data_IF_799797145964
#
_entry.id   IF_799797145964
#
_cell.length_a   1.000
_cell.length_b   1.000
_cell.length_c   1.000
_cell.angle_alpha   90.00
_cell.angle_beta   90.00
_cell.angle_gamma   90.00
#
_symmetry.space_group_name_H-M   'P 1'
#
loop_
_entity.id
_entity.type
_entity.pdbx_description
1 polymer ?
#
# COMPACT_ATOMS: atom_id res chain seq x y z
N UNK A 1 24.09 23.96 -5.78
CA UNK A 1 22.74 23.51 -5.64
C UNK A 1 22.54 22.10 -6.09
N UNK A 2 22.28 21.52 -5.14
CA UNK A 2 22.27 19.62 -5.15
C UNK A 2 20.45 19.86 -5.80
N UNK A 3 21.23 18.85 -6.74
CA UNK A 3 20.38 18.52 -7.91
C UNK A 3 19.10 17.17 -7.70
N UNK A 4 18.04 17.19 -7.16
CA UNK A 4 16.84 15.73 -6.64
C UNK A 4 17.61 15.48 -8.31
N UNK A 5 16.46 15.68 -8.82
CA UNK A 5 16.24 15.52 -11.07
C UNK A 5 17.61 15.23 -11.59
N UNK A 6 18.48 14.21 -11.04
CA UNK A 6 18.90 13.28 -11.82
C UNK A 6 18.67 12.41 -12.20
N UNK A 7 19.21 11.76 -13.59
CA UNK A 7 18.76 10.54 -14.33
C UNK A 7 18.23 9.58 -13.72
N UNK A 8 19.25 9.02 -12.69
CA UNK A 8 19.08 8.17 -11.97
C UNK A 8 17.80 8.07 -11.01
N UNK A 9 17.58 9.27 -10.33
CA UNK A 9 16.26 9.31 -9.46
C UNK A 9 14.76 8.90 -10.87
N UNK A 10 15.16 9.80 -11.73
CA UNK A 10 13.74 9.91 -12.54
C UNK A 10 13.54 8.26 -12.77
N UNK A 11 14.46 7.75 -13.37
CA UNK A 11 14.44 6.31 -13.77
C UNK A 11 13.85 5.13 -12.89
N UNK A 12 14.48 5.27 -11.56
CA UNK A 12 14.20 4.96 -9.94
C UNK A 12 12.72 5.09 -9.58
N UNK A 13 12.22 6.41 -9.95
CA UNK A 13 10.83 6.83 -9.67
C UNK A 13 10.22 6.05 -10.67
N UNK A 14 10.74 6.38 -11.77
CA UNK A 14 9.78 5.71 -12.66
C UNK A 14 9.16 3.78 -12.97
N UNK A 15 10.66 3.31 -12.51
CA UNK A 15 10.42 1.91 -12.21
C UNK A 15 9.64 1.81 -11.27
N UNK A 16 10.24 2.46 -9.96
CA UNK A 16 8.45 1.61 -8.92
C UNK A 16 7.74 2.09 -9.04
N UNK A 17 6.89 3.15 -9.68
CA UNK A 17 5.76 3.30 -10.44
C UNK A 17 5.20 1.99 -11.25
N UNK A 18 6.16 1.84 -12.22
CA UNK A 18 5.97 0.50 -13.03
C UNK A 18 5.14 -0.80 -12.31
N UNK A 19 6.21 -0.93 -11.57
CA UNK A 19 6.78 -2.24 -10.50
C UNK A 19 5.14 -2.13 -9.61
N UNK A 20 5.33 -0.78 -9.15
CA UNK A 20 3.70 -1.02 -8.69
C UNK A 20 2.10 -0.83 -9.17
N UNK A 21 2.36 -0.34 -10.26
CA UNK A 21 1.39 -0.34 -11.06
C UNK A 21 1.05 -1.56 -11.68
N UNK A 22 1.91 -2.78 -11.67
CA UNK A 22 1.70 -4.46 -11.67
C UNK A 22 1.10 -4.95 -10.96
N UNK A 23 2.07 -4.46 -9.58
CA UNK A 23 0.92 -5.23 -8.27
C UNK A 23 -0.18 -4.31 -8.35
N UNK A 24 -0.85 -3.60 -8.41
CA UNK A 24 -2.16 -3.12 -7.73
C UNK A 24 -2.86 -3.36 -8.92
N UNK A 25 -3.03 -3.41 -10.21
CA UNK A 25 -3.62 -3.92 -11.30
C UNK A 25 -3.89 -5.70 -10.51
N UNK A 26 -3.04 -6.15 -9.77
CA UNK A 26 -3.54 -7.76 -9.69
C UNK A 26 -4.44 -7.65 -8.78
N UNK A 27 -4.03 -6.32 -7.61
CA UNK A 27 -5.03 -6.59 -6.38
C UNK A 27 -6.66 -7.02 -6.17
N UNK A 28 -7.55 -6.40 -7.51
CA UNK A 28 -9.18 -6.22 -7.59
C UNK A 28 -9.20 -7.85 -8.30
N UNK A 29 -8.32 -8.47 -9.21
CA UNK A 29 -8.18 -9.30 -10.42
C UNK A 29 -7.77 -10.34 -9.58
N UNK A 30 -6.98 -10.66 -8.45
CA UNK A 30 -7.00 -11.72 -8.38
C UNK A 30 -7.59 -12.63 -7.32
N UNK A 31 -8.57 -11.27 -6.40
CA UNK A 31 -9.75 -12.22 -5.70
C UNK A 31 -10.95 -13.22 -7.19
N UNK A 32 -11.22 -12.58 -7.88
CA UNK A 32 -12.34 -12.89 -9.34
C UNK A 32 -11.47 -14.31 -9.76
N UNK A 33 -9.80 -13.87 -9.90
CA UNK A 33 -9.21 -15.57 -10.07
C UNK A 33 -9.51 -16.73 -9.18
N UNK A 34 -9.55 -16.47 -8.06
CA UNK A 34 -9.27 -17.01 -6.93
C UNK A 34 -10.90 -18.14 -6.81
N UNK A 35 -12.10 -17.14 -7.47
CA UNK A 35 -13.81 -17.40 -7.48
C UNK A 35 -13.65 -18.33 -8.48
N UNK A 36 -13.09 -18.22 -9.97
CA UNK A 36 -13.01 -18.69 -10.94
C UNK A 36 -11.96 -20.15 -10.84
N UNK A 37 -11.25 -20.03 -10.15
CA UNK A 37 -10.85 -21.43 -9.68
C UNK A 37 -11.37 -22.19 -8.87
N UNK A 38 -12.82 -22.05 -7.95
CA UNK A 38 -13.69 -22.15 -7.26
C UNK A 38 -13.21 -22.24 -5.71
N UNK A 39 -12.37 -21.52 -5.85
CA UNK A 39 -12.06 -21.03 -4.19
C UNK A 39 -12.67 -20.24 -3.15
N UNK A 40 -13.18 -20.32 -2.71
CA UNK A 40 -13.83 -19.73 -0.67
C UNK A 40 -13.01 -17.95 -0.45
N UNK A 41 -13.98 -17.32 -0.06
CA UNK A 41 -13.78 -15.81 0.34
C UNK A 41 -12.94 -15.73 1.20
N UNK A 42 -12.84 -17.39 2.33
CA UNK A 42 -11.41 -17.10 3.45
C UNK A 42 -10.16 -17.59 2.26
N UNK A 43 -9.98 -18.00 1.34
CA UNK A 43 -8.95 -18.47 0.57
C UNK A 43 -8.55 -17.69 -0.57
N UNK A 44 -9.61 -16.42 -0.72
CA UNK A 44 -8.65 -15.18 -1.19
C UNK A 44 -8.75 -14.16 -0.32
N UNK A 45 -9.01 -14.05 1.03
CA UNK A 45 -7.74 -13.83 2.27
C UNK A 45 -6.93 -14.42 2.44
N UNK A 46 -6.49 -15.15 2.62
CA UNK A 46 -4.99 -16.27 3.07
C UNK A 46 -4.35 -16.09 1.77
N UNK A 47 -4.74 -15.96 0.71
CA UNK A 47 -3.99 -15.67 -0.30
C UNK A 47 -3.36 -14.15 -0.26
N UNK A 48 -4.46 -13.42 0.07
CA UNK A 48 -4.07 -11.86 -0.25
C UNK A 48 -2.85 -11.82 1.19
N UNK A 49 -3.09 -12.56 2.48
CA UNK A 49 -2.05 -12.16 3.43
C UNK A 49 -1.35 -13.05 3.52
N UNK A 50 -0.82 -14.36 2.95
CA UNK A 50 0.34 -14.73 2.54
C UNK A 50 1.06 -13.93 1.90
N UNK A 51 0.74 -13.04 0.96
CA UNK A 51 1.75 -12.28 0.17
C UNK A 51 2.74 -11.53 1.24
N UNK A 52 1.66 -10.53 2.12
CA UNK A 52 2.03 -9.21 2.47
C UNK A 52 2.67 -9.68 4.13
N UNK A 53 2.40 -11.01 4.35
CA UNK A 53 2.88 -11.34 5.59
C UNK A 53 4.27 -11.88 4.88
N UNK A 54 4.66 -12.29 4.19
CA UNK A 54 5.64 -13.00 3.58
C UNK A 54 6.69 -11.76 3.23
N UNK A 55 6.09 -10.48 2.81
CA UNK A 55 6.57 -9.69 2.44
C UNK A 55 7.11 -8.87 3.48
N UNK A 56 6.73 -8.80 4.60
CA UNK A 56 6.66 -7.97 5.65
C UNK A 56 7.52 -8.74 6.93
N UNK A 57 7.50 -10.00 6.76
CA UNK A 57 8.60 -10.93 7.49
C UNK A 57 10.09 -10.88 6.94
N UNK A 58 10.17 -10.99 5.79
CA UNK A 58 11.44 -11.22 5.02
C UNK A 58 12.11 -9.68 4.87
N UNK A 59 11.64 -8.19 4.93
CA UNK A 59 11.80 -7.04 4.57
C UNK A 59 13.38 -6.69 6.08
N UNK A 60 13.16 -7.17 6.71
CA UNK A 60 14.72 -7.10 7.96
C UNK A 60 15.44 -7.53 7.39
N UNK A 61 15.37 -8.74 6.92
CA UNK A 61 16.37 -9.45 6.53
C UNK A 61 17.45 -9.32 5.35
N UNK A 62 16.39 -8.77 4.39
CA UNK A 62 16.59 -7.91 2.64
C UNK A 62 17.50 -6.83 3.30
N UNK A 63 16.93 -6.10 4.62
CA UNK A 63 17.68 -4.70 4.76
C UNK A 63 18.78 -5.00 5.33
N UNK A 64 19.25 -5.88 6.52
CA UNK A 64 20.70 -6.34 6.58
C UNK A 64 21.61 -6.78 5.33
N UNK A 65 20.77 -7.78 4.17
CA UNK A 65 21.27 -8.30 3.40
C UNK A 65 21.99 -7.10 2.36
N UNK A 66 21.00 -6.05 1.91
CA UNK A 66 21.56 -4.87 1.32
C UNK A 66 22.81 -3.85 1.72
N UNK A 67 22.87 -4.07 3.25
CA UNK A 67 24.08 -3.38 4.00
C UNK A 67 25.02 -4.05 3.81
N UNK A 68 25.03 -5.05 3.41
CA UNK A 68 26.47 -6.31 3.43
C UNK A 68 27.02 -6.32 2.09
N UNK A 69 25.80 -6.64 0.96
CA UNK A 69 26.40 -6.74 -0.51
C UNK A 69 26.10 -6.35 -1.50
N UNK A 70 25.05 -4.86 -0.83
CA UNK A 70 24.66 -3.26 -2.03
C UNK A 70 23.54 -3.79 -2.70
N UNK A 71 22.46 -2.87 -2.68
CA UNK A 71 21.37 -2.55 -2.99
C UNK A 71 21.02 -3.49 -4.74
N UNK A 72 21.58 -3.59 -5.46
CA UNK A 72 21.50 -4.07 -7.02
C UNK A 72 21.44 -4.94 -6.95
N UNK A 73 22.00 -6.53 -6.28
CA UNK A 73 22.27 -7.50 -6.99
C UNK A 73 20.19 -8.31 -6.17
N UNK A 74 19.90 -7.31 -5.05
CA UNK A 74 18.98 -7.67 -4.79
C UNK A 74 17.54 -6.91 -5.34
N UNK A 75 17.97 -5.38 -6.12
CA UNK A 75 16.65 -5.09 -6.64
C UNK A 75 16.79 -6.01 -8.10
N UNK A 76 18.03 -6.15 -8.87
CA UNK A 76 18.13 -7.34 -10.10
C UNK A 76 17.34 -8.81 -9.89
N UNK A 77 17.56 -9.30 -8.64
CA UNK A 77 16.76 -10.33 -8.15
C UNK A 77 15.07 -10.65 -8.55
N UNK A 78 14.89 -9.24 -7.37
CA UNK A 78 13.49 -9.14 -6.60
C UNK A 78 12.77 -8.75 -7.97
N UNK A 79 13.01 -7.92 -9.06
CA UNK A 79 12.44 -7.60 -10.02
C UNK A 79 12.09 -8.91 -11.07
N UNK A 80 13.42 -9.86 -11.45
CA UNK A 80 13.27 -10.84 -12.19
C UNK A 80 12.16 -11.98 -11.54
N UNK A 81 12.56 -12.12 -10.31
CA UNK A 81 11.90 -13.46 -9.43
C UNK A 81 10.10 -12.43 -9.35
N UNK A 82 9.84 -11.23 -9.54
CA UNK A 82 8.49 -10.58 -9.43
C UNK A 82 7.80 -10.73 -10.73
N UNK A 83 8.57 -10.41 -11.75
CA UNK A 83 8.39 -10.98 -13.61
C UNK A 83 8.16 -12.42 -13.82
N UNK A 84 8.75 -13.08 -12.78
CA UNK A 84 8.64 -14.67 -12.99
C UNK A 84 7.32 -14.99 -12.21
N UNK A 85 6.88 -14.57 -10.84
CA UNK A 85 5.61 -14.39 -10.38
C UNK A 85 4.73 -13.95 -10.95
N UNK A 86 5.01 -12.71 -11.56
CA UNK A 86 3.64 -12.46 -12.68
C UNK A 86 3.43 -13.97 -13.79
N UNK A 87 4.12 -14.11 -14.32
CA UNK A 87 4.03 -15.08 -15.70
C UNK A 87 3.48 -16.28 -15.51
N UNK A 88 3.87 -17.05 -13.97
CA UNK A 88 3.62 -17.84 -13.40
C UNK A 88 2.20 -18.01 -13.14
N UNK A 89 1.23 -16.93 -12.48
CA UNK A 89 0.05 -17.24 -12.31
C UNK A 89 -0.72 -17.78 -13.40
N UNK A 90 -0.20 -17.53 -14.86
CA UNK A 90 -0.62 -17.74 -15.53
C UNK A 90 -1.07 -19.50 -15.89
N UNK A 91 -0.02 -19.96 -15.10
CA UNK A 91 -0.02 -21.77 -15.21
C UNK A 91 -0.09 -22.46 -14.05
N UNK A 92 -1.21 -21.27 -12.88
CA UNK A 92 -1.01 -21.90 -11.38
C UNK A 92 -3.29 -22.69 -11.58
N UNK A 93 -2.63 -23.98 -11.43
CA UNK A 93 -4.14 -24.81 -11.71
C UNK A 93 -4.67 -24.94 -10.21
N UNK A 94 -4.12 -24.54 -9.00
CA UNK A 94 -4.60 -25.23 -7.46
C UNK A 94 -4.14 -24.37 -6.59
N UNK A 95 -5.25 -24.22 -6.00
CA UNK A 95 -5.13 -23.61 -4.84
C UNK A 95 -3.42 -23.45 -3.99
N UNK A 96 -3.08 -24.49 -3.73
CA UNK A 96 -1.81 -24.98 -3.03
C UNK A 96 -0.61 -24.42 -3.83
N UNK A 97 -0.54 -24.76 -5.64
CA UNK A 97 0.01 -23.97 -6.00
C UNK A 97 -0.18 -22.25 -6.27
N UNK A 98 -1.24 -21.58 -6.09
CA UNK A 98 -1.71 -20.18 -5.76
C UNK A 98 -0.73 -19.64 -4.54
N UNK A 99 -1.18 -20.50 -3.20
CA UNK A 99 -0.40 -20.18 -2.13
C UNK A 99 0.63 -20.04 -2.17
N UNK A 100 1.30 -20.63 -2.76
CA UNK A 100 3.27 -20.89 -2.82
C UNK A 100 3.94 -19.44 -3.73
N UNK A 101 2.99 -19.47 -4.86
CA UNK A 101 3.03 -18.79 -5.74
C UNK A 101 2.68 -17.06 -5.02
N UNK A 102 2.10 -16.99 -3.95
CA UNK A 102 1.72 -15.75 -3.24
C UNK A 102 3.22 -15.57 -1.82
N UNK A 103 3.72 -16.81 -1.64
CA UNK A 103 5.10 -16.80 -0.80
C UNK A 103 5.81 -16.21 -1.78
N UNK A 104 5.98 -17.01 -3.00
CA UNK A 104 7.36 -16.72 -3.89
C UNK A 104 7.22 -14.74 -3.93
N UNK A 105 6.22 -14.67 -4.27
CA UNK A 105 5.79 -13.18 -5.01
C UNK A 105 5.92 -12.26 -4.03
N UNK A 106 5.50 -12.28 -2.69
CA UNK A 106 5.64 -11.68 -1.67
C UNK A 106 7.27 -11.45 -1.22
N UNK A 107 7.78 -12.45 -1.35
CA UNK A 107 8.98 -12.99 -1.34
C UNK A 107 10.21 -11.63 -2.43
N UNK A 108 9.90 -11.31 -3.57
CA UNK A 108 10.04 -10.87 -4.63
C UNK A 108 10.10 -8.85 -3.87
N UNK A 109 8.84 -9.07 -3.94
CA UNK A 109 8.17 -7.65 -3.27
C UNK A 109 9.08 -7.06 -2.51
N UNK A 110 9.23 -7.90 -1.12
CA UNK A 110 10.23 -7.50 -0.35
C UNK A 110 11.63 -7.04 -1.06
N UNK A 111 12.19 -7.64 -1.79
CA UNK A 111 13.37 -7.55 -2.32
C UNK A 111 13.69 -6.12 -3.06
N UNK A 112 12.49 -6.71 -4.00
CA UNK A 112 12.55 -5.46 -4.94
C UNK A 112 12.47 -4.27 -4.20
N UNK A 113 11.19 -3.88 -3.85
CA UNK A 113 10.92 -2.55 -3.14
C UNK A 113 11.89 -2.21 -2.15
N UNK A 114 12.21 -3.00 -1.35
CA UNK A 114 13.46 -2.25 -0.44
C UNK A 114 14.75 -2.18 -0.75
N UNK A 115 15.16 -2.90 -1.71
CA UNK A 115 16.21 -2.92 -2.63
C UNK A 115 15.98 -1.09 -3.56
N UNK A 116 14.99 -0.78 -3.74
CA UNK A 116 14.49 0.22 -4.87
C UNK A 116 14.54 1.75 -3.86
N UNK A 117 14.02 1.60 -2.73
CA UNK A 117 13.49 2.81 -2.05
C UNK A 117 14.54 2.82 -0.96
N UNK A 118 15.79 2.52 -0.95
CA UNK A 118 16.76 1.86 -0.03
C UNK A 118 18.39 3.06 -1.20
N UNK A 119 18.11 2.44 -2.81
CA UNK A 119 18.61 3.08 -3.63
C UNK A 119 18.30 4.35 -3.80
N UNK A 120 17.07 4.44 -3.76
CA UNK A 120 16.53 5.94 -4.11
C UNK A 120 16.92 6.65 -2.91
N UNK A 121 16.73 6.54 -1.92
CA UNK A 121 17.08 7.37 -0.46
C UNK A 121 18.45 7.67 -0.82
N UNK A 122 19.61 7.05 -0.96
CA UNK A 122 20.98 7.08 -1.48
C UNK A 122 21.26 8.52 -2.63
N UNK A 123 20.36 8.01 -3.61
CA UNK A 123 20.58 8.71 -4.57
C UNK A 123 20.25 10.53 -4.49
N UNK A 124 19.42 10.85 -3.03
CA UNK A 124 19.21 12.17 -2.73
C UNK A 124 19.66 13.05 -1.96
N UNK A 125 20.18 13.91 -2.33
CA UNK A 125 20.85 14.76 -1.40
C UNK A 125 20.34 15.02 0.07
N UNK A 126 21.32 14.90 1.10
CA UNK A 126 20.48 14.66 2.41
C UNK A 126 20.08 15.85 3.07
N UNK A 127 20.30 17.17 2.21
CA UNK A 127 19.80 18.72 2.43
C UNK A 127 18.20 18.55 1.64
N UNK A 128 17.80 17.31 1.03
CA UNK A 128 16.72 17.42 0.44
C UNK A 128 15.97 16.00 0.25
N UNK A 129 16.85 15.33 1.24
CA UNK A 129 15.84 14.17 1.46
C UNK A 129 14.69 14.01 1.58
N UNK A 130 14.11 14.62 2.43
CA UNK A 130 12.35 14.97 2.39
C UNK A 130 11.41 15.14 1.28
N UNK A 131 11.67 16.00 0.28
CA UNK A 131 11.56 16.75 -0.77
C UNK A 131 11.45 15.62 -1.99
N UNK A 132 12.41 14.83 -1.79
CA UNK A 132 12.94 13.89 -2.80
C UNK A 132 11.84 12.31 -2.48
N UNK A 133 12.24 11.66 -1.13
CA UNK A 133 11.23 11.38 -1.05
C UNK A 133 9.75 11.24 -0.89
N UNK A 134 9.23 12.68 -0.72
CA UNK A 134 8.10 12.92 -1.46
C UNK A 134 7.47 12.41 -2.60
N UNK A 135 8.50 13.31 -3.90
CA UNK A 135 8.43 12.90 -5.11
C UNK A 135 8.25 11.43 -5.55
N UNK A 136 9.42 10.62 -5.15
CA UNK A 136 8.90 9.09 -4.94
C UNK A 136 7.70 8.37 -4.65
N UNK A 137 7.19 9.08 -3.58
CA UNK A 137 5.95 8.40 -2.68
C UNK A 137 5.11 8.94 -3.91
N UNK A 138 5.04 9.87 -4.28
CA UNK A 138 3.80 10.16 -5.14
C UNK A 138 3.68 8.86 -6.49
N UNK A 139 4.86 8.79 -7.29
CA UNK A 139 4.70 7.70 -7.90
C UNK A 139 3.86 6.29 -7.73
N UNK A 140 4.32 6.06 -6.30
CA UNK A 140 3.21 4.85 -5.50
C UNK A 140 1.84 5.23 -5.50
N UNK A 141 1.91 6.20 -5.00
CA UNK A 141 0.06 7.01 -4.84
C UNK A 141 -0.42 6.72 -6.07
N UNK A 142 0.61 7.58 -6.97
CA UNK A 142 -0.28 7.40 -8.79
C UNK A 142 -1.11 6.16 -9.17
N UNK A 143 0.23 5.08 -8.81
CA UNK A 143 -0.11 3.56 -8.83
C UNK A 143 -1.16 2.95 -8.35
N UNK A 144 -1.39 3.37 -6.71
CA UNK A 144 -2.58 2.89 -6.08
C UNK A 144 -3.60 3.17 -6.43
N UNK A 145 -3.59 4.84 -7.03
CA UNK A 145 -5.12 4.73 -7.44
C UNK A 145 -5.46 4.44 -9.14
N UNK A 146 -4.22 4.50 -10.09
CA UNK A 146 -4.84 3.98 -11.25
C UNK A 146 -4.67 2.57 -11.27
N UNK A 147 -3.89 1.85 -10.78
CA UNK A 147 -3.69 0.27 -10.76
C UNK A 147 -4.71 -0.60 -10.96
N UNK A 148 -5.94 -0.14 -9.90
CA UNK A 148 -6.74 -1.47 -9.68
C UNK A 148 -7.80 -1.00 -10.95
N UNK A 149 -8.10 0.62 -11.30
CA UNK A 149 -9.00 0.93 -12.01
C UNK A 149 -8.49 0.21 -13.52
N UNK A 150 -7.36 0.03 -14.14
CA UNK A 150 -6.16 -0.46 -14.62
C UNK A 150 -6.89 -2.16 -14.83
N UNK A 151 -6.44 -2.76 -13.97
CA UNK A 151 -6.67 -3.92 -13.44
C UNK A 151 -7.93 -4.37 -13.95
N UNK A 152 -9.21 -4.06 -13.37
CA UNK A 152 -10.27 -3.87 -13.89
C UNK A 152 -10.40 -3.67 -15.61
N UNK A 153 -10.13 -3.02 -16.05
CA UNK A 153 -10.28 -2.51 -17.27
C UNK A 153 -9.68 -3.16 -18.33
N UNK A 154 -8.35 -3.55 -18.05
CA UNK A 154 -7.73 -4.95 -18.58
C UNK A 154 -8.24 -6.48 -18.52
N UNK A 155 -9.40 -6.80 -17.72
CA UNK A 155 -10.24 -7.91 -17.07
C UNK A 155 -10.92 -7.74 -18.31
N UNK A 156 -12.20 -6.35 -18.09
CA UNK A 156 -13.28 -7.05 -18.67
C UNK A 156 -13.21 -6.70 -20.26
N UNK A 157 -11.75 -6.25 -20.80
CA UNK A 157 -11.64 -6.36 -22.68
C UNK A 157 -10.62 -7.37 -22.62
N UNK A 158 -10.58 -8.63 -21.84
CA UNK A 158 -9.53 -9.33 -22.37
C UNK A 158 -9.70 -10.40 -21.00
N UNK A 159 -8.67 -10.74 -20.75
CA UNK A 159 -8.63 -12.28 -19.71
C UNK A 159 -7.79 -12.11 -18.66
N UNK A 160 -7.86 -13.18 -17.25
CA UNK A 160 -7.05 -13.34 -16.37
C UNK A 160 -5.34 -13.31 -16.88
N UNK A 161 -5.20 -13.86 -18.22
CA UNK A 161 -3.81 -14.13 -18.96
C UNK A 161 -3.30 -12.48 -19.27
N UNK A 162 -4.62 -11.39 -19.82
CA UNK A 162 -4.42 -10.25 -19.94
C UNK A 162 -3.82 -9.90 -19.07
N UNK A 163 -4.02 -9.66 -17.90
CA UNK A 163 -3.62 -9.00 -16.44
C UNK A 163 -2.20 -9.81 -16.08
N UNK A 164 -2.03 -11.59 -16.38
CA UNK A 164 -0.50 -11.96 -15.63
C UNK A 164 0.53 -11.04 -16.82
N UNK A 165 0.22 -10.85 -17.91
CA UNK A 165 0.98 -10.42 -18.75
C UNK A 165 1.11 -9.00 -19.33
N UNK A 166 0.32 -8.22 -18.16
CA UNK A 166 0.42 -6.88 -18.04
C UNK A 166 1.02 -6.86 -17.21
N UNK A 167 0.90 -6.93 -16.03
CA UNK A 167 1.87 -6.97 -15.06
C UNK A 167 3.26 -7.33 -14.81
N UNK A 168 3.12 -8.94 -15.67
CA UNK A 168 4.73 -9.03 -15.97
C UNK A 168 5.32 -8.15 -17.13
N UNK A 169 4.54 -7.71 -18.29
CA UNK A 169 5.70 -6.51 -19.13
C UNK A 169 5.55 -4.73 -18.25
N UNK A 170 4.99 -4.78 -17.04
CA UNK A 170 5.10 -3.35 -16.31
C UNK A 170 6.14 -3.42 -15.06
N UNK A 171 6.27 -5.15 -14.83
CA UNK A 171 7.85 -5.27 -13.78
C UNK A 171 8.87 -5.75 -15.27
N UNK A 172 8.71 -5.67 -16.72
CA UNK A 172 9.85 -6.06 -16.87
C UNK A 172 10.15 -4.83 -17.39
N UNK A 173 9.20 -3.49 -17.65
CA UNK A 173 9.67 -2.21 -18.16
C UNK A 173 10.28 -1.74 -16.78
N UNK A 174 9.80 -2.13 -15.82
CA UNK A 174 11.03 -1.26 -14.69
C UNK A 174 12.05 -2.23 -14.38
N UNK A 175 12.07 -3.29 -14.22
CA UNK A 175 13.51 -3.76 -14.77
C UNK A 175 14.80 -3.66 -16.11
N UNK A 176 14.03 -3.41 -16.88
CA UNK A 176 15.16 -2.71 -18.15
C UNK A 176 15.13 -1.14 -17.89
N UNK A 177 14.46 -0.50 -17.12
CA UNK A 177 14.97 1.07 -16.96
C UNK A 177 15.81 0.93 -15.38
N UNK A 178 15.59 0.29 -14.75
CA UNK A 178 16.80 0.15 -13.48
C UNK A 178 18.19 -0.52 -13.95
N UNK A 179 18.36 -1.67 -14.66
CA UNK A 179 18.89 -1.70 -15.13
C UNK A 179 20.68 -1.79 -15.65
N UNK A 180 20.47 -0.26 -16.20
CA UNK A 180 21.90 0.53 -16.46
C UNK A 180 22.26 1.23 -14.98
N UNK A 181 21.09 1.09 -14.23
CA UNK A 181 21.62 2.22 -12.93
C UNK A 181 22.33 1.92 -12.57
N UNK A 182 23.83 1.98 -12.15
CA UNK A 182 24.37 1.92 -11.41
C UNK A 182 24.89 2.84 -10.29
N UNK A 183 24.80 2.72 -8.89
CA UNK A 183 25.68 3.30 -7.37
C UNK A 183 26.17 3.17 -7.44
N UNK A 184 27.36 3.70 -6.82
CA UNK A 184 28.77 2.91 -6.68
C UNK A 184 28.11 2.75 -4.56
N UNK A 185 28.65 1.56 -4.14
CA UNK A 185 28.48 0.72 -3.23
C UNK A 185 29.62 0.73 -2.11
N UNK A 186 29.49 1.41 -1.10
CA UNK A 186 30.76 1.38 0.19
C UNK A 186 29.99 0.29 0.84
N UNK A 187 30.76 -0.42 1.26
CA UNK A 187 30.19 -0.94 2.78
C UNK A 187 30.37 0.02 4.04
N UNK A 188 29.08 -0.14 4.67
CA UNK A 188 29.49 1.03 6.18
C UNK A 188 30.57 -0.04 6.96
N UNK A 189 31.21 0.60 6.94
CA UNK A 189 32.33 0.00 8.47
C UNK A 189 32.11 0.53 9.68
N UNK A 190 31.33 -0.40 10.23
CA UNK A 190 31.20 0.00 11.76
C UNK A 190 29.29 -0.28 12.41
N UNK A 191 29.41 -1.04 12.60
CA UNK A 191 27.74 -1.58 12.94
C UNK A 191 27.29 -0.86 14.24
N UNK A 192 26.56 0.45 13.75
CA UNK A 192 26.24 1.12 14.46
C UNK A 192 24.30 0.02 14.99
N UNK A 193 24.07 0.04 16.40
CA UNK A 193 23.00 -0.74 16.84
C UNK A 193 22.14 0.11 15.46
N UNK A 194 21.44 -1.14 14.70
CA UNK A 194 20.28 -0.76 14.13
C UNK A 194 19.08 -0.74 15.06
N UNK A 195 18.67 0.62 14.93
CA UNK A 195 17.31 1.04 16.05
C UNK A 195 16.04 0.27 14.83
N UNK A 196 15.92 -0.84 15.03
CA UNK A 196 14.89 -1.35 14.58
C UNK A 196 13.31 -0.99 14.25
N UNK A 197 12.95 0.16 15.70
CA UNK A 197 11.64 0.70 15.85
C UNK A 197 11.88 1.87 16.91
N UNK A 198 11.09 3.11 16.54
CA UNK A 198 11.15 3.71 17.83
C UNK A 198 9.48 3.84 18.44
N UNK A 199 9.82 3.73 19.54
CA UNK A 199 8.22 3.80 20.24
C UNK A 199 7.40 4.98 20.14
N UNK A 200 8.00 6.06 19.68
CA UNK A 200 7.25 7.73 19.59
C UNK A 200 6.18 7.30 18.46
N UNK A 201 6.37 6.40 17.28
CA UNK A 201 5.52 6.06 16.41
C UNK A 201 4.51 5.51 16.68
N UNK A 202 4.59 4.71 17.12
CA UNK A 202 3.51 3.39 18.04
C UNK A 202 1.81 3.69 17.81
N UNK A 203 1.64 4.72 18.43
CA UNK A 203 0.25 4.70 18.51
C UNK A 203 0.03 5.25 16.86
N UNK A 204 0.54 6.09 15.66
CA UNK A 204 0.16 6.46 14.52
C UNK A 204 0.19 5.17 13.82
N UNK A 205 1.49 4.21 14.07
CA UNK A 205 1.53 2.90 13.16
C UNK A 205 0.36 1.73 13.51
N UNK A 206 -0.22 1.92 15.12
CA UNK A 206 -1.49 1.08 15.42
C UNK A 206 -2.37 2.31 14.52
N UNK A 207 -2.91 3.45 14.61
CA UNK A 207 -4.17 3.73 13.53
C UNK A 207 -4.14 3.33 12.46
N UNK A 208 -2.74 3.50 11.49
CA UNK A 208 -2.46 3.31 10.46
C UNK A 208 -3.18 1.69 9.67
N UNK A 209 -2.51 1.02 10.64
CA UNK A 209 -2.50 -0.59 10.47
C UNK A 209 -4.31 -0.68 10.50
N UNK A 210 -5.10 0.11 11.76
CA UNK A 210 -6.35 -0.36 11.45
C UNK A 210 -6.71 0.08 10.33
N UNK A 211 -6.83 1.22 9.81
CA UNK A 211 -6.69 2.04 8.19
C UNK A 211 -7.04 1.18 7.20
N UNK A 212 -5.94 0.51 7.52
CA UNK A 212 -5.08 -0.21 6.33
C UNK A 212 -5.89 -1.57 6.51
N UNK A 213 -6.42 -2.43 7.48
CA UNK A 213 -7.32 -3.39 7.59
C UNK A 213 -8.82 -3.23 6.58
N UNK A 214 -9.25 -1.93 6.41
CA UNK A 214 -10.18 -1.56 5.80
C UNK A 214 -10.05 -1.08 4.31
N UNK A 215 -8.57 -0.74 3.98
CA UNK A 215 -8.07 -0.61 2.68
C UNK A 215 -7.79 -2.41 1.95
N UNK A 216 -7.21 -2.74 2.72
CA UNK A 216 -7.56 -4.60 2.25
C UNK A 216 -8.87 -5.21 1.91
N UNK A 217 -9.88 -4.85 2.91
CA UNK A 217 -11.40 -5.30 2.50
C UNK A 217 -11.62 -4.73 1.22
N UNK A 218 -11.21 -3.68 0.99
CA UNK A 218 -11.84 -2.94 -0.25
C UNK A 218 -11.16 -3.56 -1.44
N UNK A 219 -9.96 -3.10 -1.83
CA UNK A 219 -9.33 -4.07 -2.46
C UNK A 219 -9.40 -5.20 -2.72
N UNK A 220 -9.32 -6.45 -2.08
CA UNK A 220 -10.05 -7.58 -2.16
C UNK A 220 -11.09 -8.10 -1.91
N UNK A 221 -12.52 -7.62 -1.50
CA UNK A 221 -13.49 -7.93 -1.82
C UNK A 221 -14.23 -7.22 -2.20
N UNK A 222 -14.02 -6.06 -3.01
CA UNK A 222 -14.73 -4.81 -3.29
C UNK A 222 -16.08 -5.36 -4.85
N UNK A 223 -14.40 -5.98 -5.59
CA UNK A 223 -14.42 -7.06 -7.28
C UNK A 223 -15.63 -7.81 -6.92
N UNK A 224 -15.39 -8.52 -5.66
CA UNK A 224 -16.90 -10.01 -5.39
C UNK A 224 -18.03 -9.39 -5.03
N UNK A 225 -18.14 -8.67 -3.98
CA UNK A 225 -19.41 -7.59 -3.82
C UNK A 225 -19.98 -7.06 -4.15
N UNK A 226 -19.05 -6.21 -5.99
CA UNK A 226 -19.93 -5.92 -6.39
C UNK A 226 -20.39 -6.41 -8.00
N UNK A 227 -19.82 -7.71 -7.72
CA UNK A 227 -20.10 -8.62 -8.71
C UNK A 227 -21.79 -9.47 -8.25
N UNK A 228 -21.63 -9.88 -6.55
CA UNK A 228 -22.72 -10.26 -6.13
C UNK A 228 -24.14 -9.36 -6.48
N UNK A 229 -24.02 -8.13 -6.42
CA UNK A 229 -24.81 -6.94 -6.73
C UNK A 229 -25.08 -6.38 -8.29
N UNK A 230 -24.42 -7.15 -8.85
CA UNK A 230 -24.39 -6.96 -10.43
C UNK A 230 -23.96 -5.67 -10.43
N UNK A 231 -22.81 -5.23 -9.97
CA UNK A 231 -22.49 -3.96 -10.67
C UNK A 231 -20.87 -4.16 -10.99
N UNK A 232 -20.81 -3.05 -11.80
CA UNK A 232 -19.14 -2.90 -12.84
C UNK A 232 -18.10 -2.50 -11.49
N UNK A 233 -17.40 -3.33 -10.93
CA UNK A 233 -16.12 -2.97 -9.69
C UNK A 233 -15.28 -1.91 -10.60
N UNK A 234 -14.92 -1.39 -11.67
CA UNK A 234 -14.41 -0.43 -12.03
C UNK A 234 -14.85 0.87 -12.07
N UNK A 235 -16.19 0.60 -11.75
CA UNK A 235 -16.93 2.06 -11.23
C UNK A 235 -16.44 2.54 -10.34
N UNK A 236 -16.67 2.11 -9.01
CA UNK A 236 -15.65 1.90 -8.24
C UNK A 236 -14.65 2.64 -8.04
N UNK A 237 -13.88 1.99 -8.67
CA UNK A 237 -12.12 1.90 -8.46
C UNK A 237 -12.20 3.67 -9.46
N UNK A 238 -12.76 3.77 -10.60
CA UNK A 238 -12.66 4.93 -10.89
C UNK A 238 -13.19 6.18 -10.26
N UNK A 239 -14.21 5.93 -9.66
CA UNK A 239 -14.83 7.54 -9.06
C UNK A 239 -13.61 7.60 -7.89
N UNK A 240 -13.31 6.61 -6.94
CA UNK A 240 -12.46 5.91 -6.06
C UNK A 240 -11.02 6.92 -6.87
N UNK A 241 -10.72 6.84 -7.20
CA UNK A 241 -9.40 7.66 -8.09
C UNK A 241 -9.16 8.59 -8.43
N UNK A 242 -10.47 8.76 -8.98
CA UNK A 242 -10.73 9.84 -9.41
C UNK A 242 -10.84 11.42 -7.53
N UNK A 243 -11.62 10.60 -6.92
CA UNK A 243 -11.90 11.49 -5.63
C UNK A 243 -10.27 11.49 -4.50
N UNK A 244 -9.58 10.69 -4.98
CA UNK A 244 -8.40 10.31 -4.21
C UNK A 244 -7.12 11.05 -4.64
N UNK A 245 -7.25 11.06 -5.91
CA UNK A 245 -6.10 12.42 -6.86
C UNK A 245 -6.88 13.98 -6.00
N UNK A 246 -7.68 14.27 -6.49
CA UNK A 246 -8.23 15.31 -6.20
C UNK A 246 -7.88 15.78 -4.42
N UNK A 247 -8.27 15.15 -3.61
CA UNK A 247 -8.51 15.21 -2.07
C UNK A 247 -6.79 15.50 -1.92
N UNK A 248 -6.25 14.74 -2.19
CA UNK A 248 -4.54 14.34 -1.71
C UNK A 248 -3.51 15.95 -2.07
N UNK A 249 -4.11 16.75 -2.72
CA UNK A 249 -3.39 18.02 -2.62
C UNK A 249 -3.58 19.15 -1.69
N UNK A 250 -5.46 18.98 -1.58
CA UNK A 250 -5.94 19.92 -0.62
C UNK A 250 -6.00 19.77 0.60
N UNK A 251 -6.08 18.50 0.69
CA UNK A 251 -5.79 17.89 2.25
C UNK A 251 -3.77 17.85 2.81
N UNK A 252 -3.53 17.79 1.61
CA UNK A 252 -1.95 18.30 2.16
C UNK A 252 -2.00 19.54 2.47
N UNK A 253 -2.05 20.72 1.89
CA UNK A 253 -2.22 22.13 2.09
C UNK A 253 -3.34 22.48 3.44
N UNK A 254 -4.20 21.75 3.55
CA UNK A 254 -4.75 21.92 4.60
C UNK A 254 -4.15 21.81 5.90
N UNK A 255 -3.53 20.40 6.18
CA UNK A 255 -2.48 19.73 6.94
C UNK A 255 -1.14 20.68 7.31
N UNK A 256 -0.46 21.21 6.60
CA UNK A 256 0.29 22.43 6.37
C UNK A 256 -0.05 23.78 7.20
N UNK A 257 -1.80 24.15 7.13
CA UNK A 257 -1.81 25.03 7.34
C UNK A 257 -2.50 25.35 8.57
N UNK A 258 -3.58 23.82 9.30
CA UNK A 258 -3.77 23.59 10.24
C UNK A 258 -3.37 22.79 10.96
N UNK A 259 -2.58 22.22 10.79
CA UNK A 259 -2.13 20.51 11.57
C UNK A 259 -2.97 19.29 11.14
N UNK A 260 -2.24 18.28 10.84
CA UNK A 260 -2.42 16.94 10.96
C UNK A 260 -4.50 16.45 11.63
N UNK A 261 -4.08 16.73 12.75
CA UNK A 261 -5.32 16.66 13.97
C UNK A 261 -6.47 16.76 13.08
N UNK A 262 -6.70 18.07 12.29
CA UNK A 262 -7.78 18.81 11.98
C UNK A 262 -8.04 18.20 10.60
N UNK A 263 -7.17 17.28 9.77
CA UNK A 263 -7.62 16.50 8.79
C UNK A 263 -7.74 14.90 8.80
N UNK A 264 -7.11 14.47 9.44
CA UNK A 264 -6.86 13.14 9.99
C UNK A 264 -8.41 13.02 10.18
N UNK A 265 -8.79 13.73 11.83
CA UNK A 265 -9.74 13.24 12.13
C UNK A 265 -11.47 13.28 10.97
N UNK A 266 -11.66 14.35 10.53
CA UNK A 266 -12.55 14.40 9.35
C UNK A 266 -12.57 13.32 8.65
N UNK A 267 -11.31 13.07 7.91
CA UNK A 267 -11.24 12.33 7.02
C UNK A 267 -11.45 10.73 7.52
N UNK A 268 -10.88 9.91 8.47
CA UNK A 268 -11.41 8.68 9.50
C UNK A 268 -12.91 9.14 9.43
N UNK A 269 -13.97 9.68 9.66
CA UNK A 269 -15.23 9.97 10.07
C UNK A 269 -16.06 9.87 8.40
N UNK A 270 -15.50 10.40 7.53
CA UNK A 270 -15.45 10.43 6.25
C UNK A 270 -15.80 9.10 5.66
N UNK A 271 -14.18 8.05 6.19
CA UNK A 271 -13.91 7.08 5.42
C UNK A 271 -14.83 6.50 6.52
N UNK A 272 -15.82 6.48 7.19
CA UNK A 272 -16.53 5.13 8.08
C UNK A 272 -17.47 5.86 7.32
N UNK A 273 -18.07 6.54 6.78
CA UNK A 273 -19.59 6.72 6.69
C UNK A 273 -19.42 6.47 5.09
N UNK A 274 -18.15 6.39 4.47
CA UNK A 274 -18.21 5.45 3.26
C UNK A 274 -18.55 4.17 3.64
N UNK A 275 -17.95 3.54 4.27
CA UNK A 275 -17.96 1.90 4.98
C UNK A 275 -19.23 1.48 5.20
N UNK A 276 -19.90 2.41 6.05
CA UNK A 276 -21.81 2.27 6.24
C UNK A 276 -22.25 2.06 5.11
N UNK A 277 -22.24 3.17 3.80
CA UNK A 277 -22.81 3.60 3.42
C UNK A 277 -22.54 1.94 2.45
N UNK A 278 -21.51 1.72 2.22
CA UNK A 278 -21.04 0.39 1.44
C UNK A 278 -21.87 -0.66 1.82
N UNK A 279 -21.36 -1.43 3.03
CA UNK A 279 -22.00 -1.64 3.71
C UNK A 279 -23.75 -2.26 3.83
N UNK A 280 -24.33 -1.17 3.81
CA UNK A 280 -25.86 -0.95 3.05
C UNK A 280 -25.86 -1.14 1.64
N UNK A 281 -25.18 -1.38 0.77
CA UNK A 281 -25.57 -1.15 -0.58
C UNK A 281 -26.00 -2.20 -1.05
N UNK A 282 -26.84 -1.33 -2.24
CA UNK A 282 -27.39 -3.05 -2.85
C UNK A 282 -28.01 -2.55 -4.59
N UNK A 283 -27.24 -1.04 -4.95
CA UNK A 283 -27.32 -0.63 -5.96
C UNK A 283 -26.42 0.23 -6.94
N UNK A 284 -26.04 0.86 -7.79
CA UNK A 284 -25.15 1.44 -8.58
C UNK A 284 -24.82 2.82 -7.98
N UNK A 285 -25.69 3.93 -7.03
CA UNK A 285 -25.55 5.06 -6.68
C UNK A 285 -24.88 5.17 -5.48
N UNK A 286 -25.67 4.52 -4.51
CA UNK A 286 -24.63 4.32 -2.90
C UNK A 286 -23.23 3.09 -3.26
N UNK A 287 -23.18 2.65 -4.01
CA UNK A 287 -21.52 2.45 -4.35
C UNK A 287 -20.55 3.52 -5.12
N UNK A 288 -20.95 4.40 -5.90
CA UNK A 288 -20.86 5.51 -6.51
C UNK A 288 -20.10 6.73 -5.28
N UNK A 289 -21.45 6.88 -4.62
CA UNK A 289 -21.40 7.87 -3.08
C UNK A 289 -19.76 7.24 -2.55
N UNK A 290 -20.39 6.30 -1.94
CA UNK A 290 -19.23 5.56 -1.19
C UNK A 290 -17.99 5.35 -1.58
N UNK A 291 -17.84 5.14 -2.62
CA UNK A 291 -16.23 5.09 -3.59
C UNK A 291 -15.82 6.89 -3.42
N UNK A 292 -16.46 7.97 -3.51
CA UNK A 292 -16.42 8.99 -3.86
C UNK A 292 -16.08 9.39 -2.35
N UNK A 293 -16.81 8.70 -0.79
CA UNK A 293 -16.62 9.72 0.24
C UNK A 293 -14.84 8.89 0.83
N UNK A 294 -14.83 7.55 0.05
CA UNK A 294 -13.83 6.81 0.70
C UNK A 294 -12.13 7.20 0.18
N UNK A 295 -12.87 7.66 -1.71
CA UNK A 295 -11.47 8.42 -2.10
C UNK A 295 -10.87 9.62 -1.06
N UNK A 296 -11.75 10.58 -1.04
CA UNK A 296 -11.77 11.65 0.12
C UNK A 296 -11.42 11.54 0.80
N UNK A 297 -12.02 10.76 2.08
CA UNK A 297 -11.29 10.23 3.30
C UNK A 297 -10.32 9.32 3.57
N UNK A 298 -9.84 8.48 2.89
CA UNK A 298 -8.27 7.56 3.03
C UNK A 298 -7.59 8.40 2.38
N UNK A 299 -7.91 8.70 1.27
CA UNK A 299 -7.34 9.94 0.38
C UNK A 299 -6.26 11.05 1.41
N UNK A 300 -7.03 11.31 1.77
CA UNK A 300 -6.64 12.46 2.73
C UNK A 300 -6.08 11.86 4.27
N UNK A 301 -6.74 10.41 5.22
CA UNK A 301 -5.85 10.15 6.22
C UNK A 301 -4.92 9.70 6.54
N UNK A 302 -4.44 9.14 4.98
CA UNK A 302 -3.24 8.28 5.00
C UNK A 302 -2.07 8.63 4.64
N UNK A 303 -2.15 9.64 3.86
CA UNK A 303 -0.82 10.80 3.98
C UNK A 303 -0.84 11.78 4.87
N UNK A 304 -1.40 12.46 5.74
CA UNK A 304 -1.91 12.90 6.97
C UNK A 304 -0.93 12.44 8.13
N UNK A 305 -1.64 10.91 8.25
CA UNK A 305 -0.84 10.16 9.59
C UNK A 305 0.37 9.73 8.91
N UNK A 306 0.71 9.80 7.37
CA UNK A 306 2.38 9.59 7.41
C UNK A 306 3.52 10.69 7.57
N UNK A 307 2.91 11.86 7.13
CA UNK A 307 3.43 12.98 7.46
C UNK A 307 3.32 13.49 9.13
N UNK A 308 2.60 12.85 10.01
CA UNK A 308 2.66 13.02 11.59
C UNK A 308 3.55 12.06 11.64
N UNK A 309 3.50 10.93 11.01
CA UNK A 309 4.65 9.91 11.66
C UNK A 309 5.60 10.46 11.85
N UNK A 310 6.51 10.93 10.54
CA UNK A 310 7.68 11.07 10.59
C UNK A 310 7.88 12.79 11.33
N UNK A 311 6.86 13.42 11.68
CA UNK A 311 7.06 14.81 12.33
C UNK A 311 7.45 14.05 14.16
N UNK A 312 7.39 13.19 14.52
CA UNK A 312 7.32 12.30 15.71
C UNK A 312 8.53 11.84 16.07
N UNK A 313 9.72 12.52 15.31
CA UNK A 313 11.01 11.87 15.06
C UNK A 313 11.62 12.67 15.00
N UNK A 314 13.30 12.95 15.08
CA UNK A 314 14.36 13.76 14.48
C UNK A 314 14.43 13.27 13.15
N UNK A 315 15.40 13.94 12.51
CA UNK A 315 15.23 13.47 11.24
C UNK A 315 16.18 12.48 10.97
N UNK A 316 17.13 11.62 11.72
CA UNK A 316 18.08 11.18 11.73
C UNK A 316 17.27 9.39 11.69
N UNK A 317 16.25 9.52 12.36
CA UNK A 317 14.96 8.35 12.72
C UNK A 317 13.80 8.25 11.84
N UNK A 318 13.84 9.47 10.32
CA UNK A 318 12.78 9.27 9.56
C UNK A 318 12.84 7.96 8.84
N UNK A 319 13.82 7.61 8.47
CA UNK A 319 13.56 6.02 8.26
C UNK A 319 13.14 4.83 8.78
N UNK A 320 13.36 4.99 9.54
CA UNK A 320 12.92 3.86 10.61
C UNK A 320 11.38 4.16 11.12
N UNK A 321 11.14 5.59 11.43
CA UNK A 321 9.92 6.21 11.22
C UNK A 321 8.51 5.34 10.26
N UNK A 322 9.44 5.64 8.77
CA UNK A 322 8.53 5.44 7.26
C UNK A 322 8.30 3.88 7.31
N UNK A 323 9.65 2.70 7.89
CA UNK A 323 9.36 1.57 7.87
C UNK A 323 8.62 0.94 8.73
N UNK A 324 8.14 1.55 10.32
CA UNK A 324 7.20 1.09 10.68
C UNK A 324 5.73 1.41 10.61
N UNK A 325 5.42 2.41 9.47
CA UNK A 325 4.43 3.22 9.26
C UNK A 325 4.53 2.36 7.70
N UNK A 326 5.01 2.11 7.22
CA UNK A 326 5.19 0.76 6.03
C UNK A 326 4.62 -0.38 6.58
N UNK A 327 4.99 -1.37 7.25
CA UNK A 327 4.82 -2.55 8.05
C UNK A 327 3.69 -2.44 8.75
N UNK A 328 2.82 -1.62 9.42
CA UNK A 328 1.65 -1.49 10.11
C UNK A 328 0.63 -1.15 9.53
N UNK A 329 0.98 -0.89 7.69
CA UNK A 329 -0.01 -1.01 6.82
C UNK A 329 -0.05 -1.80 5.81
N UNK A 330 1.27 -2.12 5.68
CA UNK A 330 1.00 -4.04 4.90
C UNK A 330 0.30 -5.12 6.30
N UNK A 331 0.72 -4.34 7.30
CA UNK A 331 -0.05 -5.78 8.24
C UNK A 331 -0.91 -5.65 8.39
N UNK A 332 -1.48 -4.50 8.11
CA UNK A 332 -3.21 -4.33 8.25
C UNK A 332 -3.99 -4.86 7.05
N UNK A 333 -3.52 -4.82 5.73
CA UNK A 333 -4.04 -5.84 4.39
C UNK A 333 -3.95 -6.52 4.83
N UNK A 334 -2.61 -7.11 4.87
CA UNK A 334 -2.56 -8.64 4.83
C UNK A 334 -3.26 -9.54 5.96
N UNK A 335 -3.29 -9.17 7.61
CA UNK A 335 -4.02 -9.99 8.64
C UNK A 335 -5.10 -9.60 8.24
N UNK A 336 -5.98 -7.94 7.77
CA UNK A 336 -7.10 -8.02 7.84
C UNK A 336 -7.78 -8.44 6.57
N UNK A 337 -7.22 -8.70 5.72
CA UNK A 337 -7.73 -9.48 4.62
C UNK A 337 -8.44 -10.76 4.88
N UNK A 338 -6.97 -11.81 5.81
CA UNK A 338 -7.58 -13.00 5.90
C UNK A 338 -8.46 -13.39 7.21
N UNK A 339 -8.66 -12.47 7.97
CA UNK A 339 -9.89 -12.18 9.14
C UNK A 339 -11.21 -11.37 8.51
N UNK A 340 -10.74 -10.55 6.89
CA UNK A 340 -11.89 -10.29 6.47
C UNK A 340 -12.94 -11.11 5.01
N UNK A 341 -11.87 -12.16 4.73
CA UNK A 341 -12.63 -13.65 4.59
C UNK A 341 -13.37 -14.43 5.61
N UNK A 342 -12.80 -14.45 6.11
CA UNK A 342 -13.42 -15.14 6.98
C UNK A 342 -14.90 -14.91 7.50
N UNK A 343 -14.86 -13.38 7.81
CA UNK A 343 -16.20 -12.91 7.93
C UNK A 343 -17.06 -13.03 6.92
N UNK A 344 -16.52 -12.39 5.55
CA UNK A 344 -17.23 -12.36 4.47
C UNK A 344 -18.12 -14.13 4.55
N UNK A 345 -17.22 -15.22 4.66
CA UNK A 345 -17.16 -16.37 4.59
C UNK A 345 -18.86 -16.72 5.43
N UNK A 346 -18.48 -16.01 6.13
CA UNK A 346 -19.80 -16.64 7.24
C UNK A 346 -20.83 -15.52 7.30
N UNK A 347 -20.87 -14.46 6.83
CA UNK A 347 -22.20 -13.56 7.08
C UNK A 347 -22.36 -12.54 5.92
N UNK A 348 -21.16 -12.81 4.68
CA UNK A 348 -21.18 -11.72 3.37
C UNK A 348 -20.52 -11.00 3.73
N UNK A 349 -20.78 -9.69 2.69
CA UNK A 349 -19.75 -8.90 2.36
C UNK A 349 -20.40 -7.52 3.15
N UNK A 350 -21.54 -7.62 3.39
CA UNK A 350 -22.39 -6.26 4.34
C UNK A 350 -21.88 -6.19 5.19
N UNK A 351 -21.41 -7.26 6.02
CA UNK A 351 -20.63 -7.28 7.45
C UNK A 351 -19.38 -7.21 7.12
N UNK A 352 -18.85 -7.75 6.35
CA UNK A 352 -17.37 -7.28 5.65
C UNK A 352 -17.29 -5.83 5.86
N UNK A 353 -17.84 -5.30 5.19
CA UNK A 353 -17.58 -3.68 5.45
C UNK A 353 -17.55 -3.24 6.34
N UNK A 354 -18.93 -3.44 7.11
CA UNK A 354 -19.44 -3.16 8.65
C UNK A 354 -18.20 -3.19 9.58
N UNK A 355 -17.27 -4.52 9.77
CA UNK A 355 -16.09 -4.57 9.98
C UNK A 355 -15.32 -3.94 9.99
N UNK A 356 -14.95 -3.72 8.31
CA UNK A 356 -14.12 -2.32 7.72
C UNK A 356 -14.29 -0.72 8.97
N UNK A 357 -15.61 -0.69 8.65
CA UNK A 357 -16.22 0.91 9.51
C UNK A 357 -15.52 0.84 10.87
N UNK A 358 -16.00 -0.75 11.40
CA UNK A 358 -15.27 -0.93 12.89
C UNK A 358 -14.20 -0.41 13.39
N UNK A 359 -12.99 -1.28 11.97
CA UNK A 359 -11.80 -0.96 12.35
C UNK A 359 -10.93 0.85 11.85
N UNK A 360 -12.07 1.26 10.90
CA UNK A 360 -11.54 2.43 10.81
C UNK A 360 -11.90 3.46 12.26
N UNK A 361 -13.24 3.14 12.66
CA UNK A 361 -13.32 3.72 14.06
C UNK A 361 -12.43 3.61 14.84
N UNK A 362 -12.00 2.53 15.38
CA UNK A 362 -11.00 1.97 15.95
C UNK A 362 -9.34 2.97 15.30
N UNK A 363 -9.17 2.58 14.29
CA UNK A 363 -7.97 4.44 14.15
C UNK A 363 -8.33 5.76 14.34
N UNK A 364 -9.36 5.86 14.56
CA UNK A 364 -9.64 7.37 14.76
C UNK A 364 -9.58 7.34 16.26
N UNK A 365 -10.22 6.71 17.12
CA UNK A 365 -9.87 6.54 18.52
C UNK A 365 -8.46 6.51 18.89
N UNK A 366 -8.04 5.65 18.45
CA UNK A 366 -6.37 5.83 18.29
C UNK A 366 -5.49 7.01 18.80
N UNK A 367 -5.73 7.64 17.10
CA UNK A 367 -5.67 8.46 17.03
C UNK A 367 -5.74 10.08 17.92
N UNK A 368 -6.98 9.95 18.34
CA UNK A 368 -7.96 10.70 18.98
C UNK A 368 -7.10 10.64 20.71
N UNK A 369 -6.87 9.64 21.03
CA UNK A 369 -6.20 9.56 22.08
C UNK A 369 -4.69 10.12 21.88
N UNK A 370 -3.92 9.75 21.13
CA UNK A 370 -2.92 10.18 21.19
C UNK A 370 -2.71 11.49 21.03
N UNK A 371 -3.21 12.03 20.26
CA UNK A 371 -3.41 13.58 19.74
C UNK A 371 -4.28 14.58 20.85
N UNK A 372 -5.05 13.75 21.68
CA UNK A 372 -5.63 14.51 23.09
C UNK A 372 -3.73 14.80 24.40
N UNK A 373 -3.18 13.51 23.91
CA UNK A 373 -2.23 13.08 24.91
C UNK A 373 -1.03 14.16 24.66
N UNK A 374 -0.71 14.23 23.13
CA UNK A 374 0.28 15.44 22.49
C UNK A 374 -0.16 17.03 23.42
N UNK A 375 -1.15 17.18 22.84
CA UNK A 375 -1.77 18.73 23.03
C UNK A 375 -1.46 18.42 25.23
N UNK A 376 -2.11 18.15 25.47
CA UNK A 376 -2.01 18.29 27.18
C UNK A 376 -0.26 18.33 27.48
N UNK A 377 0.80 17.72 26.69
CA UNK A 377 2.24 17.64 27.10
C UNK A 377 2.68 19.28 26.63
N UNK A 378 2.21 19.79 25.05
CA UNK A 378 2.61 20.92 24.74
C UNK A 378 2.36 21.89 25.59
N UNK A 379 0.74 21.95 26.26
CA UNK A 379 0.15 23.46 27.71
C UNK A 379 0.95 23.10 29.02
N UNK A 380 1.90 21.69 28.99
CA UNK A 380 2.53 21.84 30.64
C UNK A 380 4.04 22.62 30.07
N UNK A 381 4.23 22.67 28.98
CA UNK A 381 5.90 22.88 28.63
C UNK A 381 5.99 25.00 28.39
N UNK A 382 4.40 24.85 28.13
CA UNK A 382 4.26 26.71 28.21
C UNK A 382 3.51 27.43 29.21
#
# INVERSE_FOLDING_TARGET
>A
MDRIWTKSFILMTLAMLMLFMGFYLLLPTLPLFIKEMGGSESQVGVAAGAFTITAVLLRPFVGGLLDRYGRRPFMISGLLIFILSMYLYDWVSSMAGLFALRILHGASWALATTAVSTLVTDLIPESRRGEGMGWFGMAMTLAMAAGPMLGVWVLENGSFHAIFWAGAGLSAAAFLIVFPVRVPFKPKEGSRKIEIFDKSVLPVSLSVFFLAVAYGGITTFLPLFSESIRINPGTFFLVYAIALTLARPIAGKLSDRIGQGYVVVPALIITISALIILSLSNGLLPVVIAAALYGIGFGSAQPALQVLNLRLVPADKRGVANAAFMTAFDLGIGLGSIVLGWVSQLTGYSMLFGVCAVSVAVSALVFMIMHSNLQRRKGQLG
#
